data_IF_406529851012
#
_entry.id   IF_406529851012
#
_cell.length_a   1.000
_cell.length_b   1.000
_cell.length_c   1.000
_cell.angle_alpha   90.00
_cell.angle_beta   90.00
_cell.angle_gamma   90.00
#
_symmetry.space_group_name_H-M   'P 1'
#
loop_
_entity.id
_entity.type
_entity.pdbx_description
1 polymer ?
#
# COMPACT_ATOMS: atom_id res chain seq x y z
N UNK A 1 18.34 19.33 -14.78
CA UNK A 1 18.34 18.23 -15.68
C UNK A 1 18.43 16.91 -14.55
N UNK A 2 17.34 16.26 -14.63
CA UNK A 2 17.42 14.71 -13.53
C UNK A 2 17.35 14.02 -14.75
N UNK A 3 18.05 12.83 -14.76
CA UNK A 3 18.14 12.21 -15.92
C UNK A 3 17.38 11.28 -15.57
N UNK A 4 16.19 11.09 -16.49
CA UNK A 4 15.32 9.80 -16.25
C UNK A 4 15.61 8.60 -16.05
N UNK A 5 15.14 7.62 -15.08
CA UNK A 5 15.57 6.34 -14.73
C UNK A 5 14.88 5.71 -16.17
N UNK A 6 15.96 5.04 -16.84
CA UNK A 6 15.36 4.23 -17.76
C UNK A 6 14.40 2.94 -17.35
N UNK A 7 14.21 3.04 -16.17
CA UNK A 7 13.31 1.51 -15.78
C UNK A 7 11.98 1.66 -15.35
N UNK A 8 11.30 2.95 -15.37
CA UNK A 8 10.20 3.42 -15.13
C UNK A 8 9.71 4.25 -16.35
N UNK A 9 8.89 3.41 -17.19
CA UNK A 9 8.09 3.77 -18.32
C UNK A 9 7.46 5.08 -17.92
N UNK A 10 8.04 6.55 -18.37
CA UNK A 10 7.36 7.41 -18.36
C UNK A 10 5.94 7.30 -19.14
N UNK A 11 5.76 6.25 -19.25
CA UNK A 11 4.18 5.81 -20.24
C UNK A 11 3.73 4.71 -19.36
N UNK A 12 3.22 5.06 -17.95
CA UNK A 12 1.97 4.09 -16.83
C UNK A 12 0.83 4.15 -18.04
N UNK A 13 0.23 3.18 -19.02
CA UNK A 13 -0.66 3.23 -19.65
C UNK A 13 -2.02 3.00 -18.33
N UNK A 14 -2.06 4.39 -18.07
CA UNK A 14 -3.41 4.96 -17.46
C UNK A 14 -2.78 5.03 -15.96
N UNK A 15 -2.91 6.49 -15.49
CA UNK A 15 -2.16 6.95 -14.35
C UNK A 15 -3.45 5.77 -12.85
N UNK A 16 -4.39 5.94 -13.30
CA UNK A 16 -5.65 5.23 -12.36
C UNK A 16 -5.61 3.70 -12.32
N UNK A 17 -4.64 3.16 -12.84
CA UNK A 17 -5.00 1.92 -12.98
C UNK A 17 -5.05 0.37 -11.81
N UNK A 18 -4.95 1.59 -10.50
CA UNK A 18 -5.45 0.87 -9.22
C UNK A 18 -7.14 0.34 -9.33
N UNK A 19 -7.87 1.81 -9.58
CA UNK A 19 -9.12 2.27 -9.21
C UNK A 19 -9.85 1.66 -10.68
N UNK A 20 -9.32 1.78 -11.65
CA UNK A 20 -9.30 0.71 -12.87
C UNK A 20 -9.76 -0.57 -12.46
N UNK A 21 -8.93 -1.14 -11.87
CA UNK A 21 -8.90 -2.63 -11.48
C UNK A 21 -10.16 -2.77 -10.08
N UNK A 22 -10.40 -2.03 -8.91
CA UNK A 22 -10.91 -2.25 -8.18
C UNK A 22 -12.40 -1.91 -9.18
N UNK A 23 -12.83 -1.67 -9.43
CA UNK A 23 -13.77 -0.79 -10.37
C UNK A 23 -14.16 -2.33 -11.28
N UNK A 24 -13.60 -2.68 -11.74
CA UNK A 24 -13.31 -4.30 -12.59
C UNK A 24 -13.69 -5.31 -11.40
N UNK A 25 -13.02 -5.18 -10.09
CA UNK A 25 -13.59 -6.28 -9.31
C UNK A 25 -14.80 -6.26 -9.03
N UNK A 26 -15.26 -4.36 -8.60
CA UNK A 26 -16.45 -4.66 -7.76
C UNK A 26 -17.89 -4.88 -8.53
N UNK A 27 -17.24 -4.43 -10.09
CA UNK A 27 -18.74 -4.65 -11.01
C UNK A 27 -18.64 -6.25 -11.33
N UNK A 28 -17.77 -6.98 -11.43
CA UNK A 28 -17.99 -8.39 -12.02
C UNK A 28 -17.73 -9.34 -11.03
N UNK A 29 -16.73 -9.78 -10.02
CA UNK A 29 -16.19 -10.56 -9.48
C UNK A 29 -16.91 -10.60 -7.64
N UNK A 30 -16.66 -9.45 -7.18
CA UNK A 30 -17.23 -9.22 -6.16
C UNK A 30 -17.65 -7.65 -5.54
N UNK A 31 -19.23 -7.51 -5.17
CA UNK A 31 -19.43 -5.79 -5.10
C UNK A 31 -19.02 -5.30 -4.00
N UNK A 32 -18.16 -5.82 -3.10
CA UNK A 32 -17.99 -5.50 -2.04
C UNK A 32 -16.41 -5.80 -1.50
N UNK A 33 -15.30 -5.20 -2.30
CA UNK A 33 -13.73 -5.60 -2.31
C UNK A 33 -13.06 -5.15 -1.79
N UNK A 34 -12.46 -5.57 -0.67
CA UNK A 34 -11.93 -5.28 0.92
C UNK A 34 -10.96 -4.18 0.09
N UNK A 35 -10.82 -2.55 0.92
CA UNK A 35 -9.45 -1.89 0.45
C UNK A 35 -9.02 -1.45 1.79
N UNK A 36 -7.85 -1.78 1.90
CA UNK A 36 -7.32 -1.12 3.10
C UNK A 36 -6.13 -0.01 2.83
N UNK A 37 -6.32 1.41 3.38
CA UNK A 37 -5.57 2.18 3.69
C UNK A 37 -4.40 1.70 4.16
N UNK A 38 -3.25 1.87 4.09
CA UNK A 38 -1.76 2.21 4.37
C UNK A 38 -1.62 2.66 5.71
N UNK A 39 -1.92 3.84 6.21
CA UNK A 39 -2.09 4.66 7.33
C UNK A 39 -3.09 3.80 8.18
N UNK A 40 -4.33 4.14 7.98
CA UNK A 40 -4.82 2.95 8.82
C UNK A 40 -4.27 1.48 9.47
N UNK A 41 -3.59 0.89 8.67
CA UNK A 41 -2.76 -0.28 8.54
C UNK A 41 -1.69 -0.32 9.62
N UNK A 42 -0.44 0.84 9.47
CA UNK A 42 0.22 1.05 10.51
C UNK A 42 -0.10 1.60 11.72
N UNK A 43 -1.24 2.48 11.39
CA UNK A 43 -1.33 3.17 12.65
C UNK A 43 -2.39 2.07 14.00
N UNK A 44 -3.01 1.51 13.27
CA UNK A 44 -4.12 0.40 13.79
C UNK A 44 -4.08 -0.94 13.29
N UNK A 45 -2.67 -1.75 13.28
CA UNK A 45 -2.73 -2.73 12.43
C UNK A 45 -3.22 -3.91 12.98
N UNK A 46 -3.38 -4.32 14.56
CA UNK A 46 -4.42 -5.60 14.99
C UNK A 46 -6.11 -5.11 14.55
N UNK A 47 -6.41 -4.16 14.84
CA UNK A 47 -7.91 -3.66 14.27
C UNK A 47 -7.65 -3.90 12.71
N UNK A 48 -7.26 -3.40 11.84
CA UNK A 48 -7.51 -3.23 10.31
C UNK A 48 -6.92 -4.78 10.37
N UNK A 49 -6.27 -6.05 10.24
CA UNK A 49 -6.36 -7.30 10.34
C UNK A 49 -7.13 -7.90 10.88
N UNK A 50 -7.54 -7.64 11.67
CA UNK A 50 -8.78 -8.48 12.35
C UNK A 50 -10.37 -8.01 11.21
N UNK A 51 -10.81 -6.72 10.97
CA UNK A 51 -11.51 -6.82 10.46
C UNK A 51 -11.17 -7.23 8.92
N UNK A 52 -10.06 -7.28 8.50
CA UNK A 52 -9.10 -7.60 6.71
C UNK A 52 -9.62 -9.41 6.89
N UNK A 53 -9.18 -10.40 8.21
CA UNK A 53 -9.49 -11.52 8.32
C UNK A 53 -11.02 -11.94 8.25
N UNK A 54 -11.80 -11.18 9.12
CA UNK A 54 -13.08 -11.16 8.90
C UNK A 54 -13.86 -11.41 7.61
N UNK A 55 -13.24 -10.33 6.83
CA UNK A 55 -14.02 -9.80 5.73
C UNK A 55 -13.68 -10.84 4.53
N UNK A 56 -12.42 -11.59 4.52
CA UNK A 56 -12.15 -12.50 3.62
C UNK A 56 -12.46 -13.66 4.26
N UNK A 57 -12.98 -14.47 5.20
CA UNK A 57 -13.34 -15.36 5.85
C UNK A 57 -12.48 -16.53 6.41
N UNK A 58 -11.07 -15.96 7.01
CA UNK A 58 -10.15 -16.19 7.58
C UNK A 58 -9.49 -16.20 9.14
N UNK A 59 -9.56 -16.76 9.85
CA UNK A 59 -8.95 -16.52 11.34
C UNK A 59 -7.83 -15.78 11.73
N UNK A 60 -8.04 -14.45 12.32
CA UNK A 60 -7.12 -13.39 12.94
C UNK A 60 -5.99 -14.27 13.48
N UNK A 61 -4.91 -14.38 13.79
CA UNK A 61 -3.87 -14.83 14.74
C UNK A 61 -2.57 -13.56 14.79
N UNK A 62 -2.44 -13.31 16.25
CA UNK A 62 -1.65 -12.57 16.81
C UNK A 62 -0.69 -12.23 16.03
N UNK A 63 0.45 -13.99 15.70
CA UNK A 63 0.85 -13.78 14.71
C UNK A 63 1.80 -12.91 13.46
N UNK A 64 0.61 -12.45 12.80
CA UNK A 64 0.50 -11.34 11.78
C UNK A 64 0.83 -10.37 12.14
N UNK A 65 1.14 -9.72 13.46
CA UNK A 65 1.63 -8.48 13.96
C UNK A 65 2.95 -8.47 14.24
N UNK A 66 3.50 -9.47 13.96
CA UNK A 66 5.19 -9.82 14.30
C UNK A 66 5.89 -10.78 13.33
N UNK A 67 6.95 -10.77 12.81
CA UNK A 67 7.58 -11.47 11.87
C UNK A 67 9.11 -11.27 12.33
N UNK A 68 9.79 -12.65 11.43
CA UNK A 68 11.22 -12.40 11.41
C UNK A 68 12.02 -11.31 10.69
N UNK A 69 12.73 -10.39 11.11
CA UNK A 69 13.26 -9.60 10.77
C UNK A 69 14.90 -9.96 9.70
N UNK A 70 14.79 -9.49 8.55
CA UNK A 70 15.94 -9.57 8.36
C UNK A 70 15.97 -10.81 6.61
N UNK A 71 16.86 -11.13 6.04
CA UNK A 71 16.61 -12.25 4.81
C UNK A 71 16.08 -13.59 5.13
N UNK A 72 15.91 -14.18 5.94
CA UNK A 72 15.30 -15.14 6.37
C UNK A 72 14.06 -15.50 5.50
N UNK A 73 12.97 -14.57 5.67
CA UNK A 73 12.20 -14.94 4.90
C UNK A 73 11.94 -14.41 3.18
N UNK A 74 12.89 -14.30 2.95
CA UNK A 74 13.63 -14.52 1.82
C UNK A 74 14.28 -15.78 0.84
N UNK A 75 14.73 -16.49 2.28
CA UNK A 75 15.87 -17.72 2.04
C UNK A 75 14.79 -18.71 0.63
N UNK A 76 16.01 -18.58 -0.54
CA UNK A 76 15.15 -19.49 -0.93
C UNK A 76 14.83 -18.80 -2.72
N UNK A 77 14.44 -17.82 -2.55
CA UNK A 77 14.09 -16.88 -4.02
C UNK A 77 15.12 -16.35 -4.69
N UNK A 78 14.54 -17.40 -5.90
CA UNK A 78 15.78 -16.69 -7.19
C UNK A 78 14.88 -15.78 -8.26
N UNK A 79 16.21 -15.33 -9.08
CA UNK A 79 15.47 -14.03 -9.80
C UNK A 79 15.53 -12.79 -9.39
N UNK A 80 14.78 -12.02 -9.89
CA UNK A 80 14.94 -10.83 -9.93
C UNK A 80 14.58 -10.02 -8.59
N UNK A 81 13.86 -10.92 -7.86
CA UNK A 81 12.61 -10.71 -6.11
C UNK A 81 14.40 -10.91 -5.36
N UNK A 82 15.19 -11.15 -5.69
CA UNK A 82 16.61 -11.70 -4.91
C UNK A 82 17.16 -10.02 -4.41
N UNK A 83 17.44 -9.39 -5.50
CA UNK A 83 17.25 -7.80 -5.30
C UNK A 83 16.87 -7.25 -4.67
N UNK A 84 15.46 -7.18 -4.24
CA UNK A 84 14.68 -6.89 -3.26
C UNK A 84 15.22 -7.65 -1.41
N UNK A 85 15.66 -8.87 -1.50
CA UNK A 85 16.03 -9.66 -0.04
C UNK A 85 17.45 -9.24 0.01
N UNK A 86 18.36 -9.40 -0.89
CA UNK A 86 19.77 -8.52 -0.80
C UNK A 86 20.01 -6.80 -0.86
N UNK A 87 18.39 -6.47 -0.62
CA UNK A 87 18.27 -4.72 -0.10
C UNK A 87 19.02 -4.23 -0.80
N UNK A 88 18.57 -3.89 -2.05
CA UNK A 88 18.24 -3.06 -3.30
C UNK A 88 17.86 -1.41 -2.59
N UNK A 89 18.43 -0.62 -2.20
CA UNK A 89 18.06 0.33 -1.64
C UNK A 89 16.27 0.83 -1.34
N UNK A 90 15.73 0.31 -1.91
CA UNK A 90 14.32 0.94 -1.52
C UNK A 90 13.63 -0.02 -0.15
N UNK A 91 13.93 -0.96 -0.42
CA UNK A 91 13.10 -1.91 0.57
C UNK A 91 13.24 -2.25 1.85
N UNK A 92 15.13 -1.68 2.35
CA UNK A 92 15.31 -2.01 3.20
C UNK A 92 15.02 -2.05 5.00
N UNK A 93 13.45 -0.73 4.97
CA UNK A 93 12.60 -0.69 6.28
C UNK A 93 11.78 -1.71 6.10
N UNK A 94 11.14 -2.26 4.89
CA UNK A 94 10.60 -3.63 4.98
C UNK A 94 11.01 -4.84 5.21
N UNK A 95 12.19 -5.04 5.17
CA UNK A 95 13.17 -6.35 4.99
C UNK A 95 13.64 -6.15 6.39
N UNK A 96 14.40 -5.40 6.86
CA UNK A 96 14.87 -4.63 8.46
C UNK A 96 13.47 -4.95 9.43
N UNK A 97 12.45 -4.74 9.04
CA UNK A 97 10.92 -4.72 10.12
C UNK A 97 10.75 -5.91 10.47
N UNK A 98 10.39 -5.64 11.65
CA UNK A 98 10.00 -6.63 12.49
C UNK A 98 8.11 -6.91 13.24
N UNK A 99 7.51 -5.89 12.65
CA UNK A 99 6.25 -5.67 12.81
C UNK A 99 5.45 -4.52 12.34
N UNK A 100 4.67 -4.08 11.99
CA UNK A 100 3.94 -2.30 11.99
C UNK A 100 4.76 -1.27 12.96
N UNK A 101 5.14 -0.22 12.08
CA UNK A 101 5.40 1.06 13.22
C UNK A 101 4.69 2.02 12.25
N UNK A 102 4.05 2.54 13.43
CA UNK A 102 3.06 3.81 12.93
C UNK A 102 3.76 5.19 12.31
N UNK A 103 3.17 5.75 11.65
CA UNK A 103 3.41 6.72 10.98
C UNK A 103 4.08 7.76 11.78
N UNK A 104 5.33 8.27 11.62
CA UNK A 104 6.11 9.42 12.18
C UNK A 104 6.29 10.59 11.60
N UNK A 105 6.12 10.63 10.42
CA UNK A 105 6.53 11.63 9.21
C UNK A 105 4.91 11.81 8.64
N UNK A 106 4.61 13.16 8.11
CA UNK A 106 3.10 13.89 7.43
C UNK A 106 3.72 14.19 6.30
N UNK A 107 2.98 13.44 4.77
CA UNK A 107 3.24 13.35 3.42
C UNK A 107 3.18 14.97 3.57
N UNK A 108 3.50 15.50 2.44
CA UNK A 108 4.22 17.10 1.81
C UNK A 108 2.50 17.98 1.73
N UNK A 109 2.56 18.89 1.63
CA UNK A 109 1.13 19.15 1.35
C UNK A 109 0.66 19.48 -0.04
N UNK A 110 -0.04 19.35 -1.00
CA UNK A 110 -0.49 19.41 -1.71
C UNK A 110 0.17 20.32 -2.68
N UNK A 111 -0.06 21.95 -2.30
CA UNK A 111 0.67 23.25 -2.38
C UNK A 111 1.90 22.96 -2.32
N UNK A 112 2.79 22.12 -1.71
CA UNK A 112 4.12 22.43 -1.70
C UNK A 112 4.79 21.44 -2.69
N UNK A 113 3.91 20.46 -3.24
CA UNK A 113 4.21 19.97 -4.51
C UNK A 113 4.71 21.15 -5.64
N UNK A 114 5.62 20.02 -6.94
CA UNK A 114 5.92 20.83 -8.30
C UNK A 114 4.74 20.73 -8.95
N UNK A 115 4.78 21.18 -9.69
CA UNK A 115 3.41 21.32 -11.50
C UNK A 115 3.17 20.27 -11.52
N UNK A 116 4.48 19.32 -12.07
CA UNK A 116 3.95 17.93 -12.65
C UNK A 116 3.19 16.99 -11.68
N UNK A 117 3.80 17.17 -10.38
CA UNK A 117 3.60 16.11 -9.17
C UNK A 117 1.83 16.50 -8.85
N UNK A 118 1.48 17.97 -8.86
CA UNK A 118 0.31 18.20 -8.52
C UNK A 118 -0.72 17.60 -9.64
N UNK A 119 -0.57 17.72 -11.11
CA UNK A 119 -1.16 17.44 -12.85
C UNK A 119 -1.20 16.10 -11.98
N UNK A 120 -0.43 15.17 -11.88
CA UNK A 120 -0.39 13.87 -11.67
C UNK A 120 -1.34 13.05 -10.75
N UNK A 121 -1.28 13.62 -9.18
CA UNK A 121 -2.24 13.66 -8.27
C UNK A 121 -3.65 14.21 -8.52
N UNK A 122 -3.35 15.39 -9.07
CA UNK A 122 -5.35 15.16 -9.46
C UNK A 122 -5.35 14.46 -10.32
N UNK A 123 -4.63 13.61 -12.09
CA UNK A 123 -5.55 12.90 -12.68
C UNK A 123 -5.95 12.02 -11.33
N UNK A 124 -5.37 11.01 -10.61
CA UNK A 124 -5.32 9.96 -9.85
C UNK A 124 -6.39 10.17 -8.76
N UNK A 125 -6.61 11.55 -8.22
CA UNK A 125 -6.85 12.15 -6.64
C UNK A 125 -8.60 11.57 -6.89
N UNK A 126 -9.70 11.68 -8.20
CA UNK A 126 -10.77 10.98 -7.78
C UNK A 126 -11.02 9.78 -7.83
N UNK A 127 -10.10 8.69 -8.02
CA UNK A 127 -10.48 7.05 -7.79
C UNK A 127 -9.32 6.94 -6.81
N UNK A 128 -8.73 7.37 -6.26
CA UNK A 128 -7.86 7.18 -5.02
C UNK A 128 -9.40 7.83 -3.92
N UNK A 129 -10.27 8.98 -3.72
CA UNK A 129 -11.20 8.94 -2.76
C UNK A 129 -12.26 8.63 -3.16
N UNK A 130 -12.56 7.38 -3.68
CA UNK A 130 -13.94 6.71 -4.17
C UNK A 130 -13.36 5.60 -3.20
N UNK A 131 -12.13 4.82 -3.26
CA UNK A 131 -11.48 3.67 -2.79
C UNK A 131 -11.14 3.98 -1.82
N UNK A 132 -10.76 5.32 -0.53
CA UNK A 132 -10.45 5.66 0.40
C UNK A 132 -12.12 5.98 0.92
N UNK A 133 -13.14 6.40 0.56
CA UNK A 133 -14.43 6.14 1.11
C UNK A 133 -14.61 4.71 1.76
N UNK A 134 -14.40 3.59 0.98
CA UNK A 134 -15.44 2.07 0.76
C UNK A 134 -13.64 1.37 1.69
N UNK A 135 -12.50 2.34 2.06
CA UNK A 135 -11.78 1.60 3.18
C UNK A 135 -12.64 0.99 4.11
N UNK A 136 -11.80 -0.14 4.93
CA UNK A 136 -12.16 -0.37 6.33
C UNK A 136 -11.26 0.38 7.26
N UNK A 137 -12.34 0.97 8.21
CA UNK A 137 -11.82 1.95 9.17
C UNK A 137 -11.47 1.23 10.25
N UNK A 138 -10.73 1.85 10.92
CA UNK A 138 -10.58 1.35 12.37
C UNK A 138 -11.56 2.04 13.38
N UNK A 139 -11.78 1.08 14.90
CA UNK A 139 -12.67 1.68 15.61
C UNK A 139 -12.83 2.94 16.17
N UNK A 140 -11.63 3.91 16.00
CA UNK A 140 -11.19 4.97 16.73
C UNK A 140 -11.58 5.95 15.50
N UNK A 141 -12.22 5.44 14.17
CA UNK A 141 -12.59 6.88 13.21
C UNK A 141 -14.42 7.13 13.66
N UNK A 142 -14.76 6.57 14.44
CA UNK A 142 -15.87 6.99 14.50
C UNK A 142 -16.08 7.76 15.46
N UNK A 143 -15.83 9.49 14.91
CA UNK A 143 -16.77 10.82 14.87
C UNK A 143 -17.34 11.16 14.46
#
# INVERSE_FOLDING_TARGET
MIESNPYTPIDLPNPNHLHAFWQYVRNIIDPNPVVIDSDDLQNYPEQILRKYCEAVGIPFKTTYLKWDAGEKPFKGINGPLRLVADGAYSYVNAVSSSCFLPITSQPPTFESLNPDERKYCSSILPGYQEMYLSRIKPESETV
#
